data_IF_719901373453
#
_entry.id   IF_719901373453
#
_cell.length_a   1.000
_cell.length_b   1.000
_cell.length_c   1.000
_cell.angle_alpha   90.00
_cell.angle_beta   90.00
_cell.angle_gamma   90.00
#
_symmetry.space_group_name_H-M   'P 1'
#
loop_
_entity.id
_entity.type
_entity.pdbx_description
1 polymer ?
#
# COMPACT_ATOMS: atom_id res chain seq x y z
N UNK A 1 -7.48 -8.41 -14.89
CA UNK A 1 -7.11 -9.29 -14.33
C UNK A 1 -5.77 -8.35 -13.51
N UNK A 2 -5.92 -8.53 -11.93
CA UNK A 2 -4.83 -8.01 -11.38
C UNK A 2 -3.51 -8.73 -11.51
N UNK A 3 -2.28 -7.63 -11.51
CA UNK A 3 -1.04 -7.90 -11.32
C UNK A 3 -0.21 -7.21 -10.60
N UNK A 4 1.06 -7.90 -9.80
CA UNK A 4 1.58 -7.15 -9.31
C UNK A 4 3.24 -7.72 -10.10
N UNK A 5 3.77 -6.10 -10.43
CA UNK A 5 5.14 -6.45 -11.65
C UNK A 5 5.15 -6.64 -12.60
N UNK A 6 3.97 -6.42 -13.47
CA UNK A 6 3.49 -7.43 -14.49
C UNK A 6 3.64 -8.85 -14.62
N UNK A 7 3.53 -9.39 -13.50
CA UNK A 7 3.05 -10.68 -13.45
C UNK A 7 1.51 -11.47 -12.52
N UNK A 8 0.68 -12.46 -12.85
CA UNK A 8 -0.75 -12.09 -12.51
C UNK A 8 -0.20 -12.44 -10.87
N UNK A 9 -1.74 -11.93 -9.86
CA UNK A 9 -1.49 -12.39 -8.78
C UNK A 9 -1.67 -13.52 -8.53
N UNK A 10 -0.49 -14.60 -8.01
CA UNK A 10 -0.82 -15.94 -7.54
C UNK A 10 -0.94 -16.09 -6.02
N UNK A 11 -2.06 -16.61 -5.98
CA UNK A 11 -3.06 -17.12 -5.10
C UNK A 11 -2.68 -17.69 -3.62
N UNK A 12 -1.58 -18.29 -4.39
CA UNK A 12 -0.98 -19.23 -2.75
C UNK A 12 0.53 -18.96 -2.46
N UNK A 13 0.54 -17.46 -2.86
CA UNK A 13 1.78 -16.84 -2.55
C UNK A 13 1.79 -16.15 -1.67
N UNK A 14 2.40 -15.68 -0.37
CA UNK A 14 2.20 -14.83 0.35
C UNK A 14 3.44 -13.43 -0.09
N UNK A 15 2.51 -12.60 0.01
CA UNK A 15 2.98 -11.12 0.23
C UNK A 15 3.17 -10.46 1.22
N UNK A 16 3.95 -9.71 1.16
CA UNK A 16 3.82 -8.45 2.44
C UNK A 16 4.07 -7.12 1.77
N UNK A 17 2.90 -6.12 2.74
CA UNK A 17 2.30 -5.42 2.28
C UNK A 17 2.56 -4.41 3.40
N UNK A 18 2.84 -3.21 3.44
CA UNK A 18 3.14 -1.64 4.20
C UNK A 18 1.41 -0.82 3.92
N UNK A 19 0.88 -0.93 5.50
CA UNK A 19 0.03 -0.51 5.66
C UNK A 19 -0.14 0.41 7.12
N UNK A 20 -1.27 1.41 7.29
CA UNK A 20 -1.45 1.91 8.85
C UNK A 20 -2.18 0.85 9.91
N UNK A 21 -1.40 0.91 10.99
CA UNK A 21 -1.97 0.05 12.11
C UNK A 21 -4.15 0.53 11.93
N UNK A 22 -4.63 1.82 11.44
CA UNK A 22 -6.09 2.04 11.03
C UNK A 22 -6.29 0.66 10.81
N UNK A 23 -5.83 0.78 9.55
CA UNK A 23 -6.66 -0.54 8.26
C UNK A 23 -6.38 -2.03 9.05
N UNK A 24 -4.94 -2.09 9.52
CA UNK A 24 -4.58 -3.42 10.45
C UNK A 24 -5.31 -3.86 11.43
N UNK A 25 -6.08 -3.02 11.88
CA UNK A 25 -7.09 -3.11 13.52
C UNK A 25 -8.28 -3.25 12.81
N UNK A 26 -8.37 -3.11 11.06
CA UNK A 26 -9.49 -3.38 10.61
C UNK A 26 -11.17 -2.42 10.66
N UNK A 27 -9.88 -0.90 10.68
CA UNK A 27 -10.93 0.30 10.10
C UNK A 27 -11.11 0.22 8.60
N UNK A 28 -12.22 1.01 8.00
CA UNK A 28 -12.53 0.83 7.12
C UNK A 28 -13.11 -0.33 6.42
N UNK A 29 -13.81 -1.29 6.96
CA UNK A 29 -13.87 -2.71 6.84
C UNK A 29 -12.66 -3.79 6.16
N UNK A 30 -11.02 -3.64 7.13
CA UNK A 30 -10.61 -4.11 6.53
C UNK A 30 -10.03 -5.41 7.22
N UNK A 31 -11.25 -5.72 7.86
CA UNK A 31 -11.26 -7.05 8.54
C UNK A 31 -9.37 -8.05 8.54
N UNK A 32 -9.40 -8.18 7.01
CA UNK A 32 -8.92 -9.23 6.58
C UNK A 32 -7.65 -9.28 6.87
N UNK A 33 -6.94 -7.81 7.28
CA UNK A 33 -5.34 -7.58 7.68
C UNK A 33 -5.62 -8.02 8.95
N UNK A 34 -6.80 -8.10 9.96
CA UNK A 34 -6.20 -9.29 11.32
C UNK A 34 -5.56 -10.33 11.66
N UNK A 35 -4.86 -9.96 12.96
CA UNK A 35 -3.81 -11.15 12.97
C UNK A 35 -3.34 -11.88 12.02
N UNK A 36 -2.38 -11.33 10.73
CA UNK A 36 -1.85 -11.33 10.25
C UNK A 36 -0.28 -10.96 10.64
N UNK A 37 0.70 -11.84 10.24
CA UNK A 37 2.13 -11.26 10.68
C UNK A 37 2.45 -10.24 10.71
N UNK A 38 3.05 -9.31 11.25
CA UNK A 38 3.07 -8.13 11.35
C UNK A 38 4.66 -7.88 11.95
N UNK A 39 5.59 -6.75 10.88
CA UNK A 39 6.75 -5.93 11.73
C UNK A 39 6.06 -4.89 11.72
N UNK A 40 5.97 -3.73 13.13
CA UNK A 40 5.97 -2.36 13.42
C UNK A 40 7.02 -1.99 12.73
N UNK A 41 6.98 -0.87 12.24
CA UNK A 41 8.06 0.00 12.11
C UNK A 41 8.08 1.21 12.79
N UNK A 42 7.02 1.44 13.74
CA UNK A 42 7.20 2.80 14.55
C UNK A 42 7.12 4.11 13.68
N UNK A 43 6.89 4.24 12.55
CA UNK A 43 6.95 4.93 11.72
C UNK A 43 5.78 5.57 11.18
N UNK A 44 5.41 7.15 11.67
CA UNK A 44 3.97 7.42 10.99
C UNK A 44 3.96 7.69 9.60
N UNK A 45 2.98 7.82 8.93
CA UNK A 45 2.88 8.15 7.08
C UNK A 45 2.95 9.31 7.38
N UNK A 46 2.83 10.21 7.95
CA UNK A 46 3.16 11.62 7.94
C UNK A 46 4.45 11.86 8.01
N UNK A 47 5.47 10.82 8.60
CA UNK A 47 6.74 11.47 8.59
C UNK A 47 7.06 11.00 7.36
N UNK A 48 6.79 9.64 6.73
CA UNK A 48 7.31 8.94 5.78
C UNK A 48 6.83 10.28 4.37
N UNK A 49 5.74 10.94 4.27
CA UNK A 49 5.43 11.85 3.17
C UNK A 49 6.63 12.99 3.52
N UNK A 50 6.35 13.58 4.97
CA UNK A 50 7.31 14.79 4.91
C UNK A 50 8.77 14.48 4.62
N UNK A 51 9.27 12.93 4.99
CA UNK A 51 10.63 12.93 4.43
C UNK A 51 10.89 12.30 2.76
N UNK A 52 9.95 11.63 2.15
CA UNK A 52 9.83 12.09 0.70
C UNK A 52 9.63 13.25 0.16
N UNK A 53 9.15 14.21 0.62
CA UNK A 53 9.17 15.47 0.41
C UNK A 53 10.48 16.31 0.25
N UNK A 54 10.98 16.01 1.26
CA UNK A 54 12.92 16.21 1.79
C UNK A 54 13.32 16.05 0.48
N UNK A 55 13.33 14.71 0.53
CA UNK A 55 14.16 13.85 -0.88
C UNK A 55 13.98 14.12 -2.21
N UNK A 56 12.74 14.19 -2.70
CA UNK A 56 12.11 14.64 -3.64
C UNK A 56 11.91 16.01 -3.92
N UNK A 57 12.52 16.63 -4.99
CA UNK A 57 12.60 18.43 -5.43
C UNK A 57 10.97 18.84 -5.75
N UNK A 58 11.11 17.48 -6.92
CA UNK A 58 10.10 17.84 -8.31
C UNK A 58 9.18 16.67 -8.31
N UNK A 59 7.37 16.43 -7.61
CA UNK A 59 6.54 15.69 -7.55
C UNK A 59 6.09 15.49 -9.21
N UNK A 60 6.95 14.15 -10.13
CA UNK A 60 6.58 13.88 -11.71
C UNK A 60 5.37 13.18 -10.96
N UNK A 61 4.34 13.51 -11.85
CA UNK A 61 3.37 12.91 -11.89
C UNK A 61 3.55 11.55 -13.34
N UNK A 62 2.92 10.32 -13.37
CA UNK A 62 2.90 9.72 -14.25
C UNK A 62 1.33 8.88 -14.88
N UNK A 63 0.76 8.58 -15.50
CA UNK A 63 -0.80 8.58 -15.38
C UNK A 63 0.06 6.62 -15.75
N UNK A 64 -0.50 6.30 -14.64
CA UNK A 64 -0.44 4.60 -14.63
C UNK A 64 -1.36 3.65 -14.71
N UNK A 65 -2.66 4.22 -14.88
CA UNK A 65 -3.90 3.65 -15.53
C UNK A 65 -4.43 2.63 -14.12
N UNK A 66 -3.99 3.36 -12.72
CA UNK A 66 -4.21 2.67 -11.44
C UNK A 66 -5.91 2.34 -10.97
N UNK A 67 -6.25 3.08 -11.71
CA UNK A 67 -7.59 3.04 -11.87
C UNK A 67 -8.46 3.36 -12.61
N UNK A 68 -9.12 2.89 -13.33
CA UNK A 68 -10.10 2.80 -14.30
C UNK A 68 -12.06 2.83 -14.10
N UNK A 69 -12.26 3.49 -14.52
CA UNK A 69 -13.53 4.19 -13.93
C UNK A 69 -14.32 3.52 -14.98
N UNK A 70 -15.06 2.09 -15.54
CA UNK A 70 -16.05 1.71 -16.34
C UNK A 70 -17.70 2.34 -16.13
N UNK A 71 -17.75 3.10 -17.30
CA UNK A 71 -19.29 3.11 -17.37
C UNK A 71 -20.39 2.08 -17.51
#
# INVERSE_FOLDING_TARGET
>A
MVTIQNKPLDKDKIYTVATSDYLYSGGDDMSFFKDTPMVKIDYKIRNATIDYFKKVDTIKFERDNRFEVLD
#
